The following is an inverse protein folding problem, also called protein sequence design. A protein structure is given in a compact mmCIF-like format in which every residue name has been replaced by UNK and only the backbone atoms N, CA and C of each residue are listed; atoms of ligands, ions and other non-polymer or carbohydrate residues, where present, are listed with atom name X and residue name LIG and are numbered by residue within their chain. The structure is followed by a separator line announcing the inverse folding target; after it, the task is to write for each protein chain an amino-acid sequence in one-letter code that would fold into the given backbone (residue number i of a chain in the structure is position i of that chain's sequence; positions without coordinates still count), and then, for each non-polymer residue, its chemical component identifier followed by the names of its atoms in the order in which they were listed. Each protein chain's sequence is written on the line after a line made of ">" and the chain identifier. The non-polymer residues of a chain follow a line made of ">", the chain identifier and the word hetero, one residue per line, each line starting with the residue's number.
data_IF_921593331569
#
_entry.id   IF_921593331569
#
_cell.length_a   1.000
_cell.length_b   1.000
_cell.length_c   1.000
_cell.angle_alpha   90.00
_cell.angle_beta   90.00
_cell.angle_gamma   90.00
#
_symmetry.space_group_name_H-M   'P 1'
#
loop_
_entity.id
_entity.type
_entity.pdbx_description
1 polymer ?
#
# COMPACT_ATOMS: atom_id res chain seq x y z
N UNK A 1 4.97 -8.64 -12.81
CA UNK A 1 4.57 -9.75 -11.65
C UNK A 1 5.72 -9.59 -10.55
N UNK A 2 5.45 -8.88 -9.26
CA UNK A 2 6.36 -8.85 -8.00
C UNK A 2 6.13 -9.26 -7.13
N UNK A 3 7.31 -10.01 -6.38
CA UNK A 3 7.49 -10.33 -5.86
C UNK A 3 7.61 -9.84 -4.09
N UNK A 4 6.53 -10.71 -3.35
CA UNK A 4 6.52 -9.84 -2.04
C UNK A 4 7.46 -10.71 -1.73
N UNK A 5 8.59 -10.35 -1.02
CA UNK A 5 9.59 -11.45 -0.01
C UNK A 5 9.58 -10.81 1.50
N UNK A 6 8.49 -11.77 2.21
CA UNK A 6 8.30 -11.51 3.79
C UNK A 6 10.01 -12.43 4.30
N UNK A 7 11.09 -11.59 4.64
CA UNK A 7 11.82 -12.06 5.68
C UNK A 7 11.59 -12.57 6.74
N UNK A 8 12.09 -13.95 6.45
CA UNK A 8 11.64 -14.94 7.76
C UNK A 8 12.65 -15.48 8.02
N UNK A 9 14.09 -15.02 8.68
CA UNK A 9 14.86 -15.52 9.37
C UNK A 9 14.40 -16.42 10.51
N UNK A 10 14.73 -17.40 10.39
CA UNK A 10 14.70 -18.56 11.45
C UNK A 10 13.43 -19.23 11.14
N UNK A 11 12.65 -19.92 10.38
CA UNK A 11 12.02 -21.24 10.14
C UNK A 11 12.14 -22.20 9.36
N UNK A 12 12.93 -23.36 10.08
CA UNK A 12 13.21 -24.55 9.19
C UNK A 12 12.03 -25.48 8.68
N UNK A 13 10.92 -24.99 8.25
CA UNK A 13 10.08 -26.00 8.08
C UNK A 13 8.60 -25.00 7.34
N UNK A 14 7.93 -25.61 6.21
CA UNK A 14 7.05 -25.10 5.39
C UNK A 14 5.65 -24.38 6.37
N UNK A 15 5.24 -23.40 5.69
CA UNK A 15 4.12 -23.54 6.85
C UNK A 15 2.83 -24.56 6.21
N UNK A 16 2.02 -24.87 7.10
CA UNK A 16 1.04 -25.85 6.83
C UNK A 16 -0.36 -25.58 6.28
N UNK A 17 -0.81 -24.24 6.07
CA UNK A 17 -2.14 -23.88 6.17
C UNK A 17 -1.66 -22.41 5.09
N UNK A 18 -2.38 -22.14 4.46
CA UNK A 18 -2.53 -20.63 3.77
C UNK A 18 -4.36 -20.91 3.56
N UNK A 19 -5.34 -20.08 4.15
CA UNK A 19 -6.76 -19.70 3.96
C UNK A 19 -7.00 -18.31 2.95
N UNK A 20 -7.37 -18.74 2.06
CA UNK A 20 -8.12 -17.34 1.34
C UNK A 20 -9.54 -17.38 1.24
N UNK A 21 -9.58 -16.39 1.61
CA UNK A 21 -11.24 -16.10 1.94
C UNK A 21 -11.46 -14.54 1.87
N UNK A 22 -12.42 -14.49 0.71
CA UNK A 22 -14.17 -13.85 0.72
C UNK A 22 -14.71 -13.85 -0.04
N UNK A 23 -16.13 -13.83 0.39
CA UNK A 23 -17.69 -14.35 -0.23
C UNK A 23 -17.70 -15.41 -1.59
N UNK A 24 -16.25 -15.60 -2.02
CA UNK A 24 -15.96 -16.86 -3.02
C UNK A 24 -15.16 -17.09 -3.14
N UNK A 25 -15.09 -18.53 -2.86
CA UNK A 25 -13.80 -19.27 -2.84
C UNK A 25 -13.17 -19.17 -4.06
N UNK A 26 -12.16 -18.78 -4.23
CA UNK A 26 -11.35 -19.06 -5.61
C UNK A 26 -10.18 -20.43 -5.47
N UNK A 27 -10.14 -20.81 -6.56
CA UNK A 27 -8.74 -21.85 -6.41
C UNK A 27 -7.99 -20.78 -6.78
N UNK A 28 -6.98 -21.17 -5.79
CA UNK A 28 -5.50 -20.45 -5.99
C UNK A 28 -4.56 -22.00 -6.26
N UNK A 29 -3.20 -21.65 -6.86
CA UNK A 29 -2.25 -22.48 -7.09
C UNK A 29 -1.07 -22.07 -6.43
N UNK A 30 -0.92 -22.91 -4.96
CA UNK A 30 0.15 -22.44 -3.93
C UNK A 30 1.18 -23.25 -3.73
N UNK A 31 2.33 -23.17 -4.30
CA UNK A 31 3.95 -23.48 -3.61
C UNK A 31 4.77 -22.98 -3.02
N UNK A 32 5.12 -23.73 -2.03
CA UNK A 32 6.33 -23.45 -1.00
C UNK A 32 7.59 -23.91 -1.16
N UNK A 33 8.32 -23.34 -1.51
CA UNK A 33 9.80 -23.83 -1.47
C UNK A 33 10.68 -22.75 -0.48
N UNK A 34 12.06 -23.52 -0.33
CA UNK A 34 13.32 -23.06 0.74
C UNK A 34 14.13 -22.88 0.27
N UNK A 35 14.04 -21.56 0.23
CA UNK A 35 15.63 -20.99 -0.05
C UNK A 35 17.09 -21.09 0.26
N UNK A 36 18.07 -22.45 0.39
CA UNK A 36 18.76 -22.68 0.99
C UNK A 36 19.79 -21.62 1.20
N UNK A 37 20.05 -20.64 -0.06
CA UNK A 37 21.24 -19.94 -0.05
C UNK A 37 20.51 -18.14 1.31
N UNK A 38 19.34 -18.22 0.75
CA UNK A 38 18.66 -16.87 1.51
C UNK A 38 18.03 -17.69 3.30
N UNK A 39 18.21 -18.96 3.27
CA UNK A 39 17.72 -19.27 4.77
C UNK A 39 16.20 -19.20 5.29
N UNK A 40 15.46 -18.89 3.48
CA UNK A 40 14.11 -18.32 4.15
C UNK A 40 12.56 -19.26 3.08
N UNK A 41 11.99 -18.87 3.73
CA UNK A 41 10.83 -19.75 2.85
C UNK A 41 9.90 -19.05 2.27
N UNK A 42 9.84 -19.32 0.51
CA UNK A 42 9.40 -18.56 -0.16
C UNK A 42 7.84 -19.08 -0.59
N UNK A 43 6.78 -18.36 -0.66
CA UNK A 43 5.50 -18.69 -1.15
C UNK A 43 5.17 -18.06 -1.94
N UNK A 44 4.56 -18.99 -3.27
CA UNK A 44 4.37 -18.30 -4.87
C UNK A 44 2.96 -18.54 -4.60
N UNK A 45 2.07 -17.43 -4.78
CA UNK A 45 0.90 -17.83 -5.06
C UNK A 45 0.23 -17.32 -6.56
N UNK A 46 -0.31 -18.13 -6.77
CA UNK A 46 -1.01 -17.85 -8.22
C UNK A 46 -2.70 -17.79 -8.44
N UNK A 47 -3.60 -16.77 -8.52
CA UNK A 47 -4.81 -16.56 -8.86
C UNK A 47 -5.12 -16.10 -10.37
N UNK A 48 -5.76 -16.36 -10.79
CA UNK A 48 -6.32 -16.41 -12.26
C UNK A 48 -7.92 -15.47 -11.88
N UNK A 49 -8.24 -15.70 -11.37
CA UNK A 49 -9.33 -14.86 -11.02
C UNK A 49 -9.18 -13.46 -10.65
N UNK A 50 -10.23 -12.56 -11.06
CA UNK A 50 -9.95 -11.17 -11.07
C UNK A 50 -11.07 -10.92 -9.44
N UNK A 51 -10.22 -9.79 -8.65
CA UNK A 51 -10.78 -9.84 -7.51
C UNK A 51 -10.04 -9.53 -5.96
N UNK A 52 -10.66 -9.14 -5.34
CA UNK A 52 -9.78 -9.03 -4.15
C UNK A 52 -10.13 -9.70 -3.05
N UNK A 53 -9.21 -10.74 -2.03
CA UNK A 53 -9.05 -11.32 -1.74
C UNK A 53 -8.19 -11.92 -0.36
N UNK A 54 -8.91 -11.78 0.91
CA UNK A 54 -7.79 -11.93 2.07
C UNK A 54 -7.16 -13.37 2.15
N UNK A 55 -5.69 -13.23 2.33
CA UNK A 55 -5.29 -14.11 2.54
C UNK A 55 -4.46 -14.02 4.21
N UNK A 56 -4.72 -15.73 4.36
CA UNK A 56 -3.93 -15.91 5.97
C UNK A 56 -2.91 -16.63 5.63
N UNK A 57 -1.89 -16.35 6.27
CA UNK A 57 -0.69 -17.40 6.80
C UNK A 57 -0.69 -17.84 8.06
N UNK A 58 -0.33 -18.95 7.58
CA UNK A 58 -0.13 -19.97 8.89
C UNK A 58 0.89 -21.06 9.58
N UNK A 59 1.40 -21.06 10.56
CA UNK A 59 2.41 -21.88 10.85
C UNK A 59 2.07 -22.65 11.77
N UNK A 60 1.65 -24.04 11.50
CA UNK A 60 0.88 -24.79 13.23
C UNK A 60 -0.09 -24.24 13.29
N UNK A 61 -0.63 -23.83 12.97
CA UNK A 61 -2.07 -23.10 13.37
C UNK A 61 -1.82 -21.50 13.76
N UNK A 62 -0.86 -21.34 13.88
CA UNK A 62 -0.52 -19.85 14.39
C UNK A 62 -0.20 -18.76 13.40
N UNK A 63 -1.23 -17.77 13.25
CA UNK A 63 -0.97 -16.81 12.23
C UNK A 63 0.32 -16.20 12.21
N UNK A 64 1.42 -16.32 11.20
CA UNK A 64 2.23 -15.36 11.37
C UNK A 64 2.04 -13.62 11.53
N UNK A 65 2.89 -13.62 12.27
CA UNK A 65 3.17 -11.90 11.99
C UNK A 65 3.02 -11.17 10.47
N UNK A 66 2.19 -10.12 10.12
CA UNK A 66 1.91 -9.74 9.06
C UNK A 66 1.30 -11.17 7.92
N UNK A 67 1.02 -11.55 8.34
CA UNK A 67 0.42 -12.87 7.46
C UNK A 67 -1.33 -12.60 7.25
N UNK A 68 -1.98 -11.76 7.94
CA UNK A 68 -2.74 -10.99 6.82
C UNK A 68 -3.07 -10.00 6.12
N UNK A 69 -3.06 -10.16 4.88
CA UNK A 69 -2.96 -8.97 4.14
C UNK A 69 -4.05 -9.35 2.77
N UNK A 70 -4.21 -8.41 2.25
CA UNK A 70 -5.30 -8.64 1.10
C UNK A 70 -4.48 -8.77 -0.27
N UNK A 71 -4.94 -9.22 -1.43
CA UNK A 71 -4.27 -9.59 -2.76
C UNK A 71 -5.61 -9.11 -3.64
N UNK A 72 -4.68 -8.09 -4.53
CA UNK A 72 -5.49 -7.36 -5.41
C UNK A 72 -5.27 -8.16 -6.81
N UNK A 73 -6.30 -9.00 -7.30
CA UNK A 73 -6.00 -9.28 -8.74
C UNK A 73 -6.53 -8.44 -9.51
N UNK A 74 -6.02 -8.05 -10.53
CA UNK A 74 -6.56 -6.94 -11.52
C UNK A 74 -7.03 -7.77 -12.98
N UNK A 75 -8.08 -7.15 -13.66
CA UNK A 75 -7.60 -7.20 -14.92
C UNK A 75 -6.59 -6.36 -15.75
N UNK A 76 -6.44 -7.28 -17.06
CA UNK A 76 -5.44 -6.77 -17.49
C UNK A 76 -5.83 -4.79 -18.20
N UNK A 77 -7.36 -4.82 -18.18
CA UNK A 77 -7.64 -2.81 -18.33
C UNK A 77 -6.81 -2.43 -17.26
N UNK A 78 -8.05 -2.66 -16.35
CA UNK A 78 -7.62 -2.00 -15.21
C UNK A 78 -5.86 -2.25 -14.34
N UNK A 79 -5.18 -3.28 -14.67
CA UNK A 79 -3.62 -2.70 -14.83
C UNK A 79 -3.31 -1.98 -15.44
N UNK A 80 -3.42 -1.32 -16.85
CA UNK A 80 -3.35 -0.70 -17.53
C UNK A 80 -3.44 0.88 -17.07
N UNK A 81 -4.46 0.94 -16.76
CA UNK A 81 -5.53 2.14 -15.90
C UNK A 81 -4.01 2.65 -14.87
N UNK A 82 -3.82 1.76 -13.74
CA UNK A 82 -3.00 1.97 -12.92
C UNK A 82 -1.64 2.35 -13.27
N UNK A 83 -0.86 1.43 -14.41
CA UNK A 83 -0.07 2.27 -14.91
C UNK A 83 -0.07 3.20 -15.15
N UNK A 84 -1.11 3.60 -16.02
CA UNK A 84 -0.78 5.32 -16.61
C UNK A 84 -1.35 5.91 -15.53
N UNK A 85 -1.71 5.72 -15.00
CA UNK A 85 -2.17 6.56 -13.25
C UNK A 85 -0.74 7.10 -12.62
N UNK A 86 -0.46 5.84 -12.50
CA UNK A 86 1.03 5.95 -11.76
C UNK A 86 2.22 6.56 -12.36
N UNK A 87 2.18 6.27 -13.85
CA UNK A 87 3.11 6.89 -14.41
C UNK A 87 3.10 8.89 -15.32
N UNK A 88 2.05 8.72 -15.06
CA UNK A 88 1.19 10.19 -14.98
C UNK A 88 2.07 11.22 -13.94
N UNK A 89 2.23 10.71 -12.55
CA UNK A 89 2.50 11.24 -11.67
C UNK A 89 2.10 12.73 -10.89
N UNK A 90 0.77 12.73 -12.02
CA UNK A 90 -0.19 14.20 -11.95
C UNK A 90 -1.14 14.60 -10.97
N UNK A 91 -1.80 15.75 -10.60
CA UNK A 91 -2.98 15.85 -9.82
C UNK A 91 -3.86 15.62 -10.42
N UNK A 92 -3.76 15.15 -11.72
CA UNK A 92 -5.49 15.68 -12.66
C UNK A 92 -5.85 14.09 -12.80
N UNK A 93 -5.35 13.83 -12.32
CA UNK A 93 -5.96 11.96 -12.68
C UNK A 93 -6.94 11.49 -11.28
N UNK A 94 -8.33 11.64 -11.68
CA UNK A 94 -9.47 10.94 -10.49
C UNK A 94 -10.37 10.17 -10.76
N UNK A 95 -10.71 9.61 -9.75
CA UNK A 95 -11.45 8.66 -9.75
C UNK A 95 -12.94 8.19 -9.23
N UNK A 96 -14.10 8.46 -10.21
CA UNK A 96 -15.65 8.89 -9.34
C UNK A 96 -15.67 7.80 -8.28
N UNK A 97 -16.56 8.26 -7.11
CA UNK A 97 -16.85 7.59 -6.41
C UNK A 97 -17.70 7.73 -5.32
N UNK A 98 -18.76 7.60 -4.75
CA UNK A 98 -19.95 7.99 -3.64
C UNK A 98 -19.03 8.10 -2.22
N UNK A 99 -19.13 8.34 -1.42
CA UNK A 99 -19.44 8.93 0.04
C UNK A 99 -20.62 7.86 0.68
N UNK A 100 -19.91 7.12 1.33
CA UNK A 100 -21.15 6.34 2.13
C UNK A 100 -21.47 6.48 3.46
N UNK A 101 -20.29 6.42 3.98
CA UNK A 101 -20.29 6.90 5.68
C UNK A 101 -18.82 8.08 5.67
N UNK A 102 -19.13 8.61 6.98
CA UNK A 102 -18.54 9.54 7.69
C UNK A 102 -18.63 9.45 9.11
N UNK A 103 -17.57 9.82 9.93
CA UNK A 103 -17.96 9.68 11.17
C UNK A 103 -18.36 8.68 12.10
N UNK A 104 -18.33 7.32 11.08
CA UNK A 104 -19.36 6.16 11.69
C UNK A 104 -20.91 6.56 11.31
N UNK A 105 -21.21 7.10 10.62
CA UNK A 105 -22.72 7.74 10.48
C UNK A 105 -22.57 7.38 8.44
N UNK A 106 -23.99 6.61 8.63
CA UNK A 106 -23.99 6.40 7.34
C UNK A 106 -25.07 7.45 6.38
N UNK A 107 -24.53 7.94 5.76
CA UNK A 107 -25.31 8.88 4.69
C UNK A 107 -26.50 8.38 4.22
N UNK A 108 -27.58 9.10 4.63
CA UNK A 108 -29.60 8.74 4.15
C UNK A 108 -29.22 8.84 2.38
N UNK A 109 -28.32 9.89 1.74
CA UNK A 109 -28.17 9.82 -0.13
C UNK A 109 -26.76 9.87 0.41
N UNK A 110 -25.48 9.25 -0.64
CA UNK A 110 -24.56 9.09 -0.83
C UNK A 110 -23.83 9.97 -1.82
N UNK A 111 -22.67 10.89 -1.29
CA UNK A 111 -22.29 11.79 -2.26
C UNK A 111 -21.70 11.91 -3.35
N UNK A 112 -21.53 12.54 -4.54
CA UNK A 112 -20.50 12.04 -5.81
C UNK A 112 -19.41 12.84 -4.99
N UNK A 113 -18.48 11.81 -5.28
CA UNK A 113 -17.37 12.56 -5.22
C UNK A 113 -16.07 12.53 -6.19
N UNK A 114 -15.34 12.64 -5.74
CA UNK A 114 -13.71 12.35 -6.82
C UNK A 114 -12.30 12.04 -5.76
N UNK A 115 -11.79 10.52 -6.06
CA UNK A 115 -10.94 10.44 -5.44
C UNK A 115 -9.10 11.20 -6.34
N UNK A 116 -8.79 11.80 -5.72
CA UNK A 116 -7.24 12.22 -6.97
C UNK A 116 -6.37 11.77 -6.02
N UNK A 117 -5.62 10.51 -6.39
CA UNK A 117 -4.70 9.87 -6.18
C UNK A 117 -2.88 11.14 -6.56
N UNK A 118 -2.23 10.88 -5.36
CA UNK A 118 -0.81 11.19 -5.82
C UNK A 118 0.16 10.84 -5.00
N UNK A 119 1.49 10.89 -5.60
CA UNK A 119 2.71 10.16 -4.42
C UNK A 119 2.77 10.67 -3.04
N UNK A 120 1.88 11.82 -2.74
CA UNK A 120 2.10 12.04 -1.47
C UNK A 120 0.73 12.01 -0.43
N UNK A 121 -0.45 12.19 -1.35
CA UNK A 121 -1.30 12.08 -0.93
C UNK A 121 -2.48 11.66 -1.50
N UNK A 122 -3.81 10.67 -0.73
CA UNK A 122 -5.27 10.91 -1.54
C UNK A 122 -5.80 11.88 -1.12
N UNK A 123 -6.95 13.08 -2.06
CA UNK A 123 -7.86 13.84 -1.59
C UNK A 123 -9.00 13.40 -1.97
N UNK A 124 -9.75 13.58 -0.96
CA UNK A 124 -11.62 13.70 -1.72
C UNK A 124 -11.97 14.73 -1.86
N UNK A 125 -12.31 14.80 -3.06
CA UNK A 125 -12.99 16.26 -3.58
C UNK A 125 -15.03 16.12 -3.95
N UNK A 126 -15.46 17.44 -3.75
CA UNK A 126 -16.93 16.89 -4.04
C UNK A 126 -17.04 18.75 -4.55
N UNK A 127 -17.68 18.57 -5.88
CA UNK A 127 -18.00 19.88 -6.95
C UNK A 127 -19.27 20.34 -6.30
N UNK A 128 -19.47 21.11 -6.05
CA UNK A 128 -20.94 21.70 -5.93
C UNK A 128 -20.81 22.74 -7.51
N UNK A 129 -22.52 22.42 -7.48
CA UNK A 129 -22.57 22.87 -8.96
C UNK A 129 -21.71 23.17 -10.43
N UNK A 130 -21.15 21.71 -10.26
CA UNK A 130 -19.60 21.40 -10.93
C UNK A 130 -18.43 22.41 -10.91
N UNK A 131 -18.59 23.50 -10.41
CA UNK A 131 -17.42 24.87 -10.42
C UNK A 131 -16.92 24.70 -9.37
N UNK A 132 -17.15 24.12 -8.20
CA UNK A 132 -16.28 25.05 -7.01
C UNK A 132 -15.65 23.24 -6.23
N UNK A 133 -14.76 23.07 -6.79
CA UNK A 133 -13.96 21.88 -5.68
C UNK A 133 -13.87 22.61 -4.36
N UNK A 134 -14.60 21.88 -3.98
CA UNK A 134 -14.96 21.60 -1.85
C UNK A 134 -13.93 20.52 -1.90
N UNK A 135 -12.55 20.24 -1.13
CA UNK A 135 -11.83 19.50 -0.30
C UNK A 135 -12.40 18.89 0.59
N UNK A 136 -12.80 17.85 0.95
CA UNK A 136 -13.50 17.02 2.37
C UNK A 136 -12.87 16.84 2.92
N UNK A 137 -11.66 15.56 2.03
CA UNK A 137 -10.95 14.96 2.90
C UNK A 137 -9.65 14.53 2.34
N UNK A 138 -8.39 14.40 3.22
CA UNK A 138 -7.30 14.13 2.89
C UNK A 138 -6.06 12.93 3.42
N UNK A 139 -5.93 12.18 2.97
CA UNK A 139 -5.07 10.83 3.44
C UNK A 139 -3.21 11.19 2.85
N UNK A 140 -2.76 11.03 3.98
CA UNK A 140 -1.30 10.92 3.52
C UNK A 140 -0.60 9.45 2.56
N UNK A 141 -0.48 9.25 1.84
CA UNK A 141 0.03 7.71 1.46
C UNK A 141 1.69 7.36 2.08
N UNK A 142 1.36 6.70 3.05
CA UNK A 142 2.22 6.33 4.33
C UNK A 142 1.55 5.28 4.57
N UNK A 143 2.20 4.19 5.83
CA UNK A 143 1.69 2.88 6.17
C UNK A 143 1.03 3.23 6.97
N UNK A 144 0.83 4.55 8.00
CA UNK A 144 -0.61 4.41 8.89
C UNK A 144 -2.07 4.90 8.36
N UNK A 145 -1.86 4.73 7.04
CA UNK A 145 -3.46 4.84 6.13
C UNK A 145 -3.69 3.38 5.64
N UNK A 146 -4.87 2.94 6.20
CA UNK A 146 -4.88 1.19 6.34
C UNK A 146 -6.83 1.67 5.09
N UNK A 147 -6.78 0.47 3.91
CA UNK A 147 -7.77 0.33 3.57
C UNK A 147 -8.00 -0.75 4.29
N UNK A 148 -9.40 -0.76 4.58
CA UNK A 148 -9.96 -1.92 4.33
C UNK A 148 -11.63 -2.07 3.32
N UNK A 149 -11.23 -3.56 2.75
CA UNK A 149 -12.52 -3.73 1.90
C UNK A 149 -13.69 -4.79 2.32
N UNK A 150 -14.71 -3.76 2.34
CA UNK A 150 -16.43 -3.92 3.25
C UNK A 150 -17.76 -4.87 2.49
N UNK A 151 -16.82 -4.82 1.00
CA UNK A 151 -17.76 -5.78 0.24
C UNK A 151 -18.43 -4.67 -0.66
N UNK A 152 -19.67 -5.07 -1.35
CA UNK A 152 -20.51 -4.28 -1.82
C UNK A 152 -21.45 -3.10 -1.36
N UNK A 153 -21.78 -2.19 -1.41
CA UNK A 153 -22.57 -1.70 -1.08
C UNK A 153 -23.91 -1.76 -1.61
N UNK A 154 -25.30 -2.36 -0.97
CA UNK A 154 -26.53 -2.44 -1.04
C UNK A 154 -27.07 -1.67 -1.81
N UNK A 155 -27.28 -0.35 -2.21
CA UNK A 155 -27.98 0.12 -2.93
C UNK A 155 -27.39 0.57 -4.42
N UNK A 156 -26.04 0.07 -4.67
CA UNK A 156 -25.72 0.75 -5.75
C UNK A 156 -24.71 -0.80 -6.33
N UNK A 157 -24.71 -1.78 -5.69
CA UNK A 157 -24.01 -2.86 -6.24
C UNK A 157 -22.50 -2.83 -6.41
N UNK A 158 -22.09 -1.22 -5.65
CA UNK A 158 -20.40 -1.19 -6.45
C UNK A 158 -19.86 -1.19 -4.75
N UNK A 159 -18.55 -1.97 -5.10
CA UNK A 159 -17.24 -2.31 -3.88
C UNK A 159 -17.12 -0.71 -3.35
N UNK A 160 -17.07 -1.18 -2.51
CA UNK A 160 -16.65 -0.71 -0.56
C UNK A 160 -15.54 -0.83 -0.34
N UNK A 161 -14.53 0.70 -0.11
CA UNK A 161 -13.49 0.52 1.01
C UNK A 161 -13.42 1.75 1.89
N UNK A 162 -13.44 1.13 3.29
CA UNK A 162 -13.10 2.08 4.24
C UNK A 162 -11.43 2.71 3.95
N UNK A 163 -11.32 3.97 4.27
CA UNK A 163 -9.93 4.24 4.61
C UNK A 163 -9.70 5.30 5.94
N UNK A 164 -8.77 4.85 6.26
CA UNK A 164 -8.63 5.83 8.06
C UNK A 164 -7.00 5.88 8.05
N UNK A 165 -6.71 6.74 8.42
CA UNK A 165 -5.27 6.91 8.97
C UNK A 165 -4.91 7.72 10.29
N UNK A 166 -5.85 7.15 11.32
CA UNK A 166 -5.85 7.43 12.70
C UNK A 166 -6.05 8.89 13.42
N UNK A 167 -5.93 9.81 12.24
CA UNK A 167 -5.61 11.56 12.50
C UNK A 167 -7.70 11.74 12.64
N UNK A 168 -8.42 11.38 11.15
CA UNK A 168 -9.59 11.73 11.24
C UNK A 168 -10.21 10.65 11.67
N UNK A 169 -11.76 11.00 11.32
CA UNK A 169 -13.02 9.91 11.24
C UNK A 169 -12.57 8.87 9.93
N UNK A 170 -13.21 7.59 10.30
CA UNK A 170 -12.97 6.92 8.97
C UNK A 170 -14.55 7.02 8.13
N UNK A 171 -13.84 6.97 6.52
CA UNK A 171 -14.51 8.00 5.18
C UNK A 171 -14.47 6.15 4.34
N UNK A 172 -15.92 5.78 4.53
CA UNK A 172 -16.86 4.90 3.48
C UNK A 172 -16.99 5.11 2.43
N UNK A 173 -16.11 4.94 1.00
CA UNK A 173 -16.42 5.18 -0.32
C UNK A 173 -17.12 3.63 -0.68
N UNK A 174 -17.73 3.74 -2.08
CA UNK A 174 -18.21 3.01 -3.20
C UNK A 174 -17.95 3.54 -4.14
N UNK A 175 -17.05 2.58 -4.95
CA UNK A 175 -16.42 2.45 -6.32
C UNK A 175 -16.55 1.97 -7.29
N UNK A 176 -16.81 1.89 -8.47
CA UNK A 176 -16.25 0.70 -9.37
C UNK A 176 -14.71 0.49 -9.75
N UNK A 177 -13.87 1.62 -9.76
CA UNK A 177 -12.56 1.63 -9.29
C UNK A 177 -12.20 1.57 -7.91
N UNK A 178 -12.86 0.56 -6.93
CA UNK A 178 -12.24 0.16 -5.83
C UNK A 178 -10.80 0.04 -5.90
N UNK A 179 -10.61 -0.99 -6.79
CA UNK A 179 -9.23 -1.64 -7.12
C UNK A 179 -8.20 -1.50 -7.39
N UNK A 180 -8.37 -0.38 -8.71
CA UNK A 180 -7.32 0.91 -9.06
C UNK A 180 -7.26 1.86 -8.04
N UNK A 181 -8.21 2.54 -7.17
CA UNK A 181 -8.02 2.93 -6.44
C UNK A 181 -6.88 2.46 -5.43
N UNK A 182 -7.06 1.34 -5.18
CA UNK A 182 -6.11 0.22 -4.04
C UNK A 182 -5.34 0.26 -4.37
N UNK A 183 -4.48 0.00 -5.34
CA UNK A 183 -3.50 -0.60 -6.33
C UNK A 183 -2.55 0.37 -6.73
N UNK A 184 -3.23 2.08 -7.10
CA UNK A 184 -2.70 3.06 -7.17
C UNK A 184 -1.59 3.52 -6.30
N UNK A 185 -2.60 3.81 -4.82
CA UNK A 185 -2.28 3.80 -3.42
C UNK A 185 -1.58 3.15 -3.21
N UNK A 186 -1.68 1.79 -3.09
CA UNK A 186 -0.98 0.73 -2.73
C UNK A 186 1.03 1.05 -3.34
N UNK A 187 0.86 1.22 -4.86
CA UNK A 187 2.04 1.56 -5.23
C UNK A 187 2.74 2.79 -5.29
N UNK A 188 2.18 3.79 -5.10
CA UNK A 188 2.65 5.60 -4.55
C UNK A 188 3.10 4.76 -3.09
N UNK A 189 2.59 4.26 -2.20
CA UNK A 189 2.93 3.75 -1.13
C UNK A 189 4.60 3.00 -0.98
N UNK A 190 4.38 1.67 -1.36
CA UNK A 190 5.65 0.90 -2.18
C UNK A 190 6.37 1.47 -2.85
N UNK A 191 6.33 2.73 -3.40
CA UNK A 191 7.64 3.65 -4.22
C UNK A 191 7.89 5.02 -2.85
N UNK A 192 7.46 4.58 -1.79
CA UNK A 192 7.28 5.61 -0.94
C UNK A 192 8.12 4.94 0.28
N UNK A 193 7.76 3.48 0.44
CA UNK A 193 8.09 2.94 1.81
C UNK A 193 9.50 2.65 1.71
N UNK A 194 10.49 3.14 0.85
CA UNK A 194 12.15 2.94 0.24
C UNK A 194 12.14 4.11 0.49
N UNK A 195 11.63 5.42 0.42
CA UNK A 195 12.10 6.75 0.44
C UNK A 195 12.23 7.21 -0.90
N UNK A 196 11.66 8.15 -0.94
CA UNK A 196 12.41 9.48 -2.06
C UNK A 196 13.90 9.79 -1.66
N UNK A 197 14.34 8.86 -1.33
CA UNK A 197 15.91 8.85 -1.00
C UNK A 197 16.44 7.21 -2.36
N UNK A 198 17.04 7.98 -3.25
CA UNK A 198 17.56 6.93 -3.69
C UNK A 198 19.18 6.52 -2.91
N UNK A 199 20.22 5.88 -2.77
CA UNK A 199 20.99 5.43 -2.35
C UNK A 199 22.38 7.05 -2.67
N UNK A 200 21.89 7.79 -3.91
CA UNK A 200 22.14 8.77 -3.97
C UNK A 200 21.61 9.82 -3.11
N UNK A 201 20.72 10.05 -2.76
CA UNK A 201 20.18 11.19 -1.82
C UNK A 201 20.70 10.66 -0.23
N UNK A 202 21.15 9.47 -0.16
CA UNK A 202 21.27 8.70 1.44
C UNK A 202 23.06 9.51 1.05
N UNK A 203 23.50 9.17 0.30
CA UNK A 203 25.29 9.28 -0.13
C UNK A 203 25.55 10.70 -0.08
N UNK A 204 24.49 11.78 -0.50
CA UNK A 204 25.21 13.16 -1.03
C UNK A 204 24.46 13.46 0.86
N UNK A 205 23.45 13.20 1.51
CA UNK A 205 23.10 13.52 2.90
C UNK A 205 24.18 13.49 3.02
N UNK A 206 24.85 11.90 3.41
CA UNK A 206 26.57 11.71 4.34
C UNK A 206 27.85 12.52 3.86
N UNK A 207 27.74 13.01 2.80
CA UNK A 207 28.31 13.99 2.21
C UNK A 207 28.27 14.96 2.71
N UNK A 208 27.13 15.81 2.54
CA UNK A 208 27.07 17.28 3.38
C UNK A 208 26.91 17.14 4.81
N UNK A 209 26.30 16.23 5.38
CA UNK A 209 27.22 15.77 7.26
C UNK A 209 28.59 16.24 7.27
N UNK A 210 29.11 15.07 6.75
CA UNK A 210 30.45 15.05 6.64
C UNK A 210 31.24 16.37 6.48
N UNK A 211 30.53 17.17 5.33
CA UNK A 211 31.66 18.43 4.86
C UNK A 211 31.06 19.56 6.39
N UNK A 212 30.22 19.19 6.60
CA UNK A 212 29.66 20.42 7.75
C UNK A 212 30.37 19.86 9.17
N UNK A 213 30.82 18.86 9.55
CA UNK A 213 31.23 18.70 10.68
C UNK A 213 32.99 19.05 10.53
N UNK A 214 33.35 18.78 9.00
CA UNK A 214 34.39 19.44 8.69
C UNK A 214 35.05 20.47 8.24
N UNK A 215 34.00 21.23 7.87
CA UNK A 215 33.97 22.82 7.99
C UNK A 215 34.53 23.72 9.01
N UNK A 216 34.79 23.13 9.74
CA UNK A 216 35.22 23.56 11.81
C UNK A 216 36.50 23.26 11.52
N UNK A 217 37.20 22.53 10.47
CA UNK A 217 38.41 21.88 11.02
C UNK A 217 39.38 21.44 10.08
N UNK A 218 39.50 22.37 8.89
CA UNK A 218 39.49 21.97 7.54
C UNK A 218 40.87 21.08 7.11
N UNK A 219 42.05 21.46 7.84
CA UNK A 219 43.53 20.91 7.90
C UNK A 219 43.35 19.60 9.09
N UNK A 220 42.62 19.26 9.49
CA UNK A 220 42.39 17.52 10.58
C UNK A 220 41.78 16.86 9.55
N UNK A 221 42.59 15.39 9.99
CA UNK A 221 42.10 14.08 9.16
C UNK A 221 40.87 14.22 10.13
N UNK A 222 39.68 13.92 9.31
CA UNK A 222 38.40 13.21 10.06
C UNK A 222 38.64 11.43 10.22
N UNK A 223 38.92 11.02 11.42
CA UNK A 223 38.84 9.52 11.51
C UNK A 223 37.20 8.99 11.38
N UNK A 224 36.78 8.66 10.30
CA UNK A 224 35.46 8.06 10.35
C UNK A 224 35.55 6.32 10.79
N UNK A 225 35.15 5.55 11.68
CA UNK A 225 34.98 4.38 12.14
C UNK A 225 33.46 3.99 12.05
N UNK A 226 33.62 3.29 11.07
CA UNK A 226 31.90 2.64 10.40
C UNK A 226 31.93 1.34 10.83
N UNK A 227 31.08 0.88 12.21
CA UNK A 227 30.73 0.04 12.69
C UNK A 227 30.13 -1.04 11.57
N UNK A 228 30.39 -2.17 10.88
CA UNK A 228 29.23 -2.62 9.90
C UNK A 228 27.91 -3.43 10.15
N UNK A 229 28.06 -3.68 11.72
CA UNK A 229 27.31 -4.76 12.30
C UNK A 229 25.78 -4.05 13.00
N UNK A 230 26.42 -2.35 13.07
CA UNK A 230 25.10 -1.24 13.45
C UNK A 230 24.02 -0.43 12.54
N UNK A 231 24.85 -0.91 11.31
CA UNK A 231 24.04 -0.49 9.48
C UNK A 231 23.03 -0.66 9.63
N UNK A 232 22.30 -1.69 10.31
CA UNK A 232 20.97 -1.74 10.33
C UNK A 232 19.93 -1.70 11.58
N UNK A 233 20.46 -1.51 12.22
CA UNK A 233 19.98 -1.41 13.59
C UNK A 233 19.47 0.53 13.26
N UNK A 234 18.28 0.42 12.95
CA UNK A 234 17.42 1.70 13.01
C UNK A 234 16.20 1.19 13.26
#
# INVERSE_FOLDING_TARGET
>A
MRWLLADMNNVKNSPDCITIGNSKSCAANLQVTFDKALNSVVLQVCIEQEGCFRATVAYRGHKLKNGDFNILVLSPASYQRVNKSVAKKCHNVYYEARLVAYNNDRLEKAKKIYCYISPKQLTIKEYFMKIFPKRLYTFRVCPSTKFQFLGLDRHYDTPTLLIEDGCQAPVEIASKDRDVIASVFTIFLLKNIGGSETFKDKQDFFYHEVRQLHSKRIHERLPLKINRQELFKS
#
